data_IF_191075473503
#
_entry.id   IF_191075473503
#
_cell.length_a   1.000
_cell.length_b   1.000
_cell.length_c   1.000
_cell.angle_alpha   90.00
_cell.angle_beta   90.00
_cell.angle_gamma   90.00
#
_symmetry.space_group_name_H-M   'P 1'
#
loop_
_entity.id
_entity.type
_entity.pdbx_description
1 polymer ?
#
# COMPACT_ATOMS: atom_id res chain seq x y z
N UNK A 1 68.38 29.00 -35.56
CA UNK A 1 68.88 28.30 -34.55
C UNK A 1 69.34 28.77 -33.58
N UNK A 2 69.28 28.86 -32.32
CA UNK A 2 68.47 27.97 -31.54
C UNK A 2 67.87 28.70 -30.07
N UNK A 3 66.88 28.46 -29.74
CA UNK A 3 65.96 28.42 -28.63
C UNK A 3 66.05 29.03 -27.28
N UNK A 4 66.38 29.14 -26.49
CA UNK A 4 66.77 29.41 -24.92
C UNK A 4 65.19 29.27 -24.14
N UNK A 5 65.05 27.91 -23.70
CA UNK A 5 63.95 27.10 -22.87
C UNK A 5 64.42 27.63 -21.21
N UNK A 6 63.93 28.33 -21.01
CA UNK A 6 64.08 29.02 -19.59
C UNK A 6 63.29 27.24 -18.65
N UNK A 7 64.15 26.55 -17.84
CA UNK A 7 64.12 25.41 -17.04
C UNK A 7 63.53 25.92 -15.68
N UNK A 8 61.82 25.73 -15.85
CA UNK A 8 61.11 26.15 -13.78
C UNK A 8 61.53 24.63 -13.66
N UNK A 9 62.37 24.41 -12.37
CA UNK A 9 62.10 23.46 -11.48
C UNK A 9 61.14 23.45 -10.74
N UNK A 10 60.28 22.27 -10.67
CA UNK A 10 58.90 22.65 -9.73
C UNK A 10 59.26 22.22 -8.12
N UNK A 11 59.09 23.15 -7.58
CA UNK A 11 59.21 22.90 -5.94
C UNK A 11 58.55 21.59 -5.35
N UNK A 12 59.09 20.97 -4.93
CA UNK A 12 58.79 19.37 -4.35
C UNK A 12 58.21 19.99 -3.31
N UNK A 13 58.14 21.25 -2.27
CA UNK A 13 57.31 21.80 -1.39
C UNK A 13 55.95 22.27 -2.20
N UNK A 14 55.99 22.81 -3.20
CA UNK A 14 54.55 23.00 -3.50
C UNK A 14 53.35 21.54 -3.71
N UNK A 15 54.32 20.54 -4.46
CA UNK A 15 53.31 19.85 -4.31
C UNK A 15 52.97 18.86 -3.42
N UNK A 16 53.76 18.67 -2.36
CA UNK A 16 53.28 17.66 -0.98
C UNK A 16 51.81 18.42 -0.27
N UNK A 17 52.20 20.10 -0.48
CA UNK A 17 50.96 20.85 0.25
C UNK A 17 49.60 20.66 -0.53
N UNK A 18 50.02 20.56 -1.81
CA UNK A 18 48.70 20.25 -3.14
C UNK A 18 48.15 19.03 -2.71
N UNK A 19 48.89 18.08 -2.30
CA UNK A 19 48.45 16.60 -1.98
C UNK A 19 47.85 16.62 -0.40
N UNK A 20 48.43 17.18 0.35
CA UNK A 20 47.50 17.19 1.33
C UNK A 20 46.25 18.00 1.11
N UNK A 21 45.98 19.27 0.71
CA UNK A 21 44.64 19.73 0.47
C UNK A 21 43.81 18.66 -0.09
N UNK A 22 44.50 18.25 -0.89
CA UNK A 22 43.42 16.88 -1.60
C UNK A 22 42.91 15.92 -1.07
N UNK A 23 43.76 15.55 0.13
CA UNK A 23 43.22 14.60 1.05
C UNK A 23 42.73 14.85 2.22
N UNK A 24 43.02 16.84 2.53
CA UNK A 24 41.61 17.29 3.72
C UNK A 24 40.39 17.63 2.97
N UNK A 25 40.50 17.93 1.73
CA UNK A 25 38.95 18.54 1.11
C UNK A 25 38.31 16.68 0.53
N UNK A 26 38.93 15.94 1.25
CA UNK A 26 38.27 14.83 1.03
C UNK A 26 37.17 14.50 2.26
N UNK A 27 38.17 14.59 2.84
CA UNK A 27 37.30 15.29 4.46
C UNK A 27 36.66 16.33 4.74
N UNK A 28 36.29 17.24 4.05
CA UNK A 28 34.46 17.78 3.52
C UNK A 28 33.87 17.43 2.39
N UNK A 29 33.82 16.71 1.98
CA UNK A 29 33.12 16.01 0.70
C UNK A 29 32.01 15.29 2.21
N UNK A 30 30.86 15.38 2.14
CA UNK A 30 29.90 14.71 2.62
C UNK A 30 30.10 13.51 2.21
N UNK A 31 30.51 12.40 3.38
CA UNK A 31 30.68 10.61 2.60
C UNK A 31 28.91 10.59 1.96
N UNK A 32 28.71 9.89 0.86
CA UNK A 32 27.63 9.58 0.27
C UNK A 32 26.64 8.88 2.05
N UNK A 33 25.83 9.80 1.76
CA UNK A 33 24.98 9.20 3.01
C UNK A 33 23.91 8.28 2.36
N UNK A 34 23.97 7.39 2.69
CA UNK A 34 22.98 6.00 2.30
C UNK A 34 21.69 6.88 2.53
N UNK A 35 21.22 6.52 1.03
CA UNK A 35 20.44 7.17 0.05
C UNK A 35 18.91 6.31 0.10
N UNK A 36 18.22 6.54 1.13
CA UNK A 36 16.87 5.28 1.98
C UNK A 36 16.28 5.99 3.48
N UNK A 37 15.58 5.25 3.99
CA UNK A 37 14.61 5.02 5.39
C UNK A 37 16.04 4.54 6.01
N UNK A 38 16.29 5.51 7.36
CA UNK A 38 16.78 4.88 8.53
C UNK A 38 16.42 3.77 9.19
N UNK A 39 14.72 3.90 9.22
CA UNK A 39 13.82 2.56 9.76
C UNK A 39 14.32 1.69 9.52
N UNK A 40 14.58 1.22 8.01
CA UNK A 40 14.80 -0.11 7.68
C UNK A 40 16.55 -0.44 7.67
N UNK A 41 17.27 0.00 8.79
CA UNK A 41 18.37 -0.33 9.67
C UNK A 41 19.55 -0.48 9.22
N UNK A 42 19.51 0.88 8.20
CA UNK A 42 20.65 1.51 7.66
C UNK A 42 20.55 2.20 6.72
N UNK A 43 19.42 2.55 5.80
CA UNK A 43 19.81 3.60 4.97
C UNK A 43 19.88 2.72 3.07
N UNK A 44 19.83 1.51 3.17
CA UNK A 44 20.08 1.22 2.01
C UNK A 44 18.85 -0.11 1.41
N UNK A 45 18.84 -0.50 2.62
CA UNK A 45 17.06 -1.53 2.57
C UNK A 45 16.07 -0.69 2.13
N UNK A 46 16.15 0.63 2.22
CA UNK A 46 14.47 0.88 1.62
C UNK A 46 15.13 2.06 0.96
N UNK A 47 13.76 2.82 -0.09
CA UNK A 47 14.14 3.81 -0.95
C UNK A 47 14.29 4.95 -0.17
N UNK A 48 14.61 6.42 -0.61
CA UNK A 48 14.49 7.39 0.39
C UNK A 48 12.92 7.90 0.55
N UNK A 49 12.60 8.30 1.61
CA UNK A 49 11.21 8.88 1.72
C UNK A 49 10.84 10.43 1.24
N UNK A 50 10.02 10.47 -0.26
CA UNK A 50 9.74 11.90 -0.44
C UNK A 50 8.53 11.95 -0.64
N UNK A 51 7.89 13.38 0.49
CA UNK A 51 6.15 13.93 1.04
C UNK A 51 6.24 14.24 -0.82
N UNK A 52 6.85 14.68 -1.57
CA UNK A 52 6.40 15.28 -3.26
C UNK A 52 5.83 13.89 -4.00
N UNK A 53 5.93 12.22 -3.30
CA UNK A 53 6.15 11.65 -4.23
C UNK A 53 4.11 10.54 -3.50
N UNK A 54 4.52 11.16 -2.40
CA UNK A 54 3.24 10.91 -2.00
C UNK A 54 1.95 11.32 -2.62
N UNK A 55 0.79 10.47 -3.07
CA UNK A 55 -0.56 11.33 -3.70
C UNK A 55 -1.81 11.41 -2.58
N UNK A 56 -1.31 10.98 -0.98
CA UNK A 56 -2.33 11.22 -0.09
C UNK A 56 -1.80 11.88 0.96
N UNK A 57 -0.81 13.26 0.81
CA UNK A 57 0.11 14.03 1.77
C UNK A 57 -0.56 14.17 2.91
N UNK A 58 -2.19 14.16 2.83
CA UNK A 58 -2.89 14.55 4.31
C UNK A 58 -3.49 13.31 5.12
N UNK A 59 -3.53 11.99 4.75
CA UNK A 59 -3.93 10.58 5.47
C UNK A 59 -3.25 9.50 5.07
N UNK A 60 -2.83 8.95 6.02
CA UNK A 60 -2.14 7.83 6.41
C UNK A 60 -2.12 6.58 5.41
N UNK A 61 -3.39 6.81 4.76
CA UNK A 61 -3.54 5.24 4.02
C UNK A 61 -3.38 5.87 2.51
N UNK A 62 -3.22 5.07 1.69
CA UNK A 62 -3.03 5.01 0.19
C UNK A 62 -2.90 3.31 -0.04
N UNK A 63 -4.44 3.52 -0.47
CA UNK A 63 -4.96 2.36 -1.32
C UNK A 63 -5.51 2.67 -2.38
N UNK A 64 -5.02 1.78 -3.43
CA UNK A 64 -6.41 1.24 -4.90
C UNK A 64 -6.85 0.49 -4.81
N UNK A 65 -8.06 0.11 -5.12
CA UNK A 65 -9.32 -0.91 -4.69
C UNK A 65 -10.00 -1.15 -6.07
N UNK A 66 -10.12 -2.64 -6.53
CA UNK A 66 -11.35 -2.65 -7.80
C UNK A 66 -11.51 -3.88 -6.99
N UNK A 67 -13.47 -3.28 -6.95
CA UNK A 67 -14.45 -4.16 -6.43
C UNK A 67 -15.69 -4.55 -7.11
N UNK A 68 -15.50 -5.85 -7.75
CA UNK A 68 -16.50 -6.50 -8.83
C UNK A 68 -17.12 -7.13 -7.74
N UNK A 69 -18.68 -7.02 -7.92
CA UNK A 69 -19.87 -7.86 -7.58
C UNK A 69 -20.68 -8.22 -8.52
N UNK A 70 -20.67 -9.57 -8.13
CA UNK A 70 -21.79 -10.73 -9.11
C UNK A 70 -22.43 -11.04 -8.26
N UNK A 71 -23.82 -10.30 -8.69
CA UNK A 71 -25.62 -10.75 -8.56
C UNK A 71 -25.52 -12.40 -8.88
N UNK A 72 -25.27 -13.05 -7.54
CA UNK A 72 -25.79 -14.98 -8.36
C UNK A 72 -27.36 -14.70 -8.07
N UNK A 73 -27.67 -14.29 -7.29
CA UNK A 73 -29.26 -14.75 -7.07
C UNK A 73 -29.98 -13.33 -6.69
N UNK A 74 -31.19 -12.82 -6.27
CA UNK A 74 -31.43 -11.94 -5.36
C UNK A 74 -31.10 -11.93 -4.22
N UNK A 75 -30.80 -12.77 -3.06
CA UNK A 75 -30.59 -13.00 -1.76
C UNK A 75 -28.94 -12.92 -1.62
N UNK A 76 -27.77 -13.45 -2.74
CA UNK A 76 -26.87 -13.91 -2.84
C UNK A 76 -25.80 -12.90 -3.65
N UNK A 77 -24.85 -12.24 -3.06
CA UNK A 77 -23.62 -11.77 -3.93
C UNK A 77 -22.06 -12.04 -3.90
N UNK A 78 -21.96 -12.87 -5.02
CA UNK A 78 -20.03 -12.85 -4.76
C UNK A 78 -19.33 -11.60 -5.03
N UNK A 79 -18.42 -11.18 -4.40
CA UNK A 79 -17.56 -9.93 -3.95
C UNK A 79 -16.21 -10.50 -4.65
N UNK A 80 -15.63 -10.21 -5.70
CA UNK A 80 -14.10 -10.17 -5.78
C UNK A 80 -13.34 -8.68 -5.30
N UNK A 81 -12.63 -9.15 -4.86
CA UNK A 81 -12.03 -7.32 -4.01
C UNK A 81 -10.52 -7.90 -4.42
N UNK A 82 -9.73 -6.40 -4.61
CA UNK A 82 -8.11 -6.60 -5.30
C UNK A 82 -7.86 -5.29 -4.79
N UNK A 83 -6.77 -5.03 -4.03
CA UNK A 83 -6.43 -3.78 -3.38
C UNK A 83 -5.11 -4.04 -3.99
N UNK A 84 -3.91 -2.73 -3.84
CA UNK A 84 -3.17 -1.92 -4.08
C UNK A 84 -2.79 -1.49 -3.05
N UNK A 85 -1.75 -1.53 -1.77
CA UNK A 85 -1.39 -0.83 -1.12
C UNK A 85 -0.45 -0.43 -1.11
N UNK A 86 -0.15 1.05 -1.15
CA UNK A 86 1.52 1.92 -1.26
C UNK A 86 1.74 3.05 0.13
N UNK A 87 0.65 2.54 1.13
CA UNK A 87 0.78 3.69 2.34
C UNK A 87 -0.51 2.92 2.87
N UNK A 88 -0.06 2.68 4.60
CA UNK A 88 -1.19 2.04 5.36
C UNK A 88 -0.60 2.69 7.20
N UNK A 89 -1.67 2.75 7.33
CA UNK A 89 -1.62 3.19 8.70
C UNK A 89 -1.04 2.23 9.97
N UNK A 90 0.20 3.46 10.50
CA UNK A 90 1.61 2.40 10.90
C UNK A 90 0.77 1.92 12.32
N UNK A 91 0.04 2.57 13.22
CA UNK A 91 -0.24 2.15 14.20
C UNK A 91 -1.45 0.56 14.08
N UNK A 92 -2.23 0.19 13.45
CA UNK A 92 -2.77 -1.03 12.82
C UNK A 92 -2.13 -1.96 12.72
N UNK A 93 -0.71 -2.02 12.36
CA UNK A 93 0.09 -2.77 11.74
C UNK A 93 1.48 -2.55 13.21
N UNK A 94 1.25 -2.10 14.23
CA UNK A 94 2.17 -1.84 15.06
C UNK A 94 3.59 -1.62 14.92
N UNK A 95 3.87 -0.43 13.81
CA UNK A 95 4.93 0.56 13.09
C UNK A 95 4.69 1.61 14.07
N UNK A 96 3.66 2.28 14.66
CA UNK A 96 3.67 3.45 15.30
C UNK A 96 4.44 3.80 16.21
N UNK A 97 4.14 5.30 16.77
CA UNK A 97 4.92 5.92 17.51
C UNK A 97 4.84 5.10 18.91
N UNK A 98 6.52 5.14 19.70
CA UNK A 98 6.90 4.12 20.63
C UNK A 98 7.05 3.27 20.65
N UNK A 99 7.00 2.85 18.91
CA UNK A 99 8.01 1.29 18.75
C UNK A 99 9.31 1.70 18.10
N UNK A 100 10.42 1.09 18.39
CA UNK A 100 11.48 1.40 18.32
C UNK A 100 11.68 1.52 16.37
N UNK A 101 10.57 0.94 15.34
CA UNK A 101 10.87 1.47 14.10
C UNK A 101 9.69 3.40 14.25
N UNK A 102 8.78 3.31 14.25
CA UNK A 102 7.83 3.96 14.31
C UNK A 102 8.86 5.50 15.07
N UNK A 103 9.62 5.49 15.92
CA UNK A 103 10.06 6.21 16.48
C UNK A 103 11.26 7.08 15.71
N UNK A 104 11.78 5.80 15.08
CA UNK A 104 13.16 6.38 13.87
C UNK A 104 12.33 6.74 12.38
N UNK A 105 11.01 6.59 12.25
CA UNK A 105 10.21 7.06 11.28
C UNK A 105 10.19 8.71 11.73
N UNK A 106 10.14 8.73 12.25
CA UNK A 106 9.70 10.44 12.84
C UNK A 106 10.95 11.24 13.19
N UNK A 107 11.99 10.82 13.70
CA UNK A 107 12.99 11.38 14.11
C UNK A 107 14.28 11.04 13.09
N UNK A 108 13.94 10.55 12.32
CA UNK A 108 15.14 10.33 11.18
C UNK A 108 14.64 10.68 9.91
N UNK A 109 13.54 9.55 9.52
CA UNK A 109 12.99 9.87 8.29
C UNK A 109 12.27 10.80 7.64
N UNK A 110 11.62 11.49 8.54
CA UNK A 110 11.08 12.86 8.65
C UNK A 110 9.39 12.98 8.14
N UNK A 111 8.76 11.35 8.37
CA UNK A 111 7.18 11.08 8.89
C UNK A 111 6.58 12.00 9.63
N UNK A 112 5.65 12.41 9.52
CA UNK A 112 4.95 13.12 10.13
C UNK A 112 3.99 12.68 11.04
N UNK A 113 2.72 13.13 11.72
CA UNK A 113 1.61 12.17 11.97
C UNK A 113 0.41 12.01 11.30
N UNK A 114 0.43 12.33 10.11
CA UNK A 114 -0.39 12.03 9.05
C UNK A 114 -0.09 11.33 7.43
N UNK A 115 1.19 10.90 8.09
CA UNK A 115 2.20 9.84 6.71
C UNK A 115 1.87 8.68 7.57
N UNK A 116 1.48 7.37 6.84
CA UNK A 116 1.70 5.83 7.32
C UNK A 116 3.14 5.22 6.66
N UNK A 117 3.15 4.24 7.01
CA UNK A 117 3.91 3.26 6.64
C UNK A 117 3.99 2.92 5.32
N UNK A 118 4.91 3.18 4.18
CA UNK A 118 5.28 3.46 2.87
C UNK A 118 5.15 1.74 3.17
N UNK A 119 5.14 1.47 1.65
CA UNK A 119 4.95 -0.33 1.44
C UNK A 119 6.62 -0.60 1.59
N UNK A 120 7.41 -0.45 1.16
CA UNK A 120 8.81 -0.47 1.17
C UNK A 120 9.39 -0.69 2.53
N UNK A 121 8.87 0.04 3.35
CA UNK A 121 9.20 -0.50 5.10
C UNK A 121 8.36 -1.58 5.57
N UNK A 122 6.87 -1.58 4.98
CA UNK A 122 6.30 -2.78 5.35
C UNK A 122 7.02 -4.24 4.75
N UNK A 123 7.39 -4.02 3.22
CA UNK A 123 8.25 -5.26 2.98
C UNK A 123 9.42 -5.56 4.21
N UNK A 124 10.35 -4.41 4.53
CA UNK A 124 11.00 -4.45 4.75
C UNK A 124 11.19 -5.47 6.25
N UNK A 125 10.18 -4.94 6.97
CA UNK A 125 9.59 -5.38 8.52
C UNK A 125 8.64 -6.53 8.22
N UNK A 126 8.35 -6.73 7.00
CA UNK A 126 6.95 -8.29 6.58
C UNK A 126 7.12 -9.35 7.57
N UNK A 127 8.38 -9.83 7.60
CA UNK A 127 8.46 -10.81 8.84
C UNK A 127 8.82 -10.48 10.39
N UNK A 128 9.29 -9.13 10.97
CA UNK A 128 8.88 -8.97 12.02
C UNK A 128 7.86 -9.44 12.92
N UNK A 129 7.96 -10.14 14.30
CA UNK A 129 7.05 -10.59 14.47
C UNK A 129 6.91 -9.50 15.96
N UNK A 130 5.79 -8.81 16.10
CA UNK A 130 5.30 -8.09 16.78
C UNK A 130 4.02 -8.09 17.76
N UNK A 131 4.51 -8.55 18.73
CA UNK A 131 2.77 -9.32 19.59
C UNK A 131 2.84 -10.48 19.40
N UNK A 132 3.70 -11.45 18.54
CA UNK A 132 3.25 -12.92 18.42
C UNK A 132 2.96 -13.13 16.99
N UNK A 133 2.51 -12.12 15.92
CA UNK A 133 2.19 -12.66 14.88
C UNK A 133 3.54 -11.58 14.02
N UNK A 134 3.43 -11.57 12.41
CA UNK A 134 4.21 -11.31 11.91
C UNK A 134 3.54 -9.58 11.14
N UNK A 135 4.39 -8.44 10.68
CA UNK A 135 3.58 -7.10 10.54
C UNK A 135 2.60 -7.83 8.84
N UNK A 136 3.67 -8.63 7.78
CA UNK A 136 2.09 -9.13 6.92
C UNK A 136 1.24 -9.69 7.38
N UNK A 137 1.43 -10.69 8.33
CA UNK A 137 -0.20 -11.52 8.83
C UNK A 137 -1.14 -10.26 9.35
N UNK A 138 -0.67 -9.46 10.22
CA UNK A 138 -1.05 -8.06 10.81
C UNK A 138 -1.86 -7.55 9.92
N UNK A 139 -1.05 -7.19 9.07
CA UNK A 139 -1.74 -6.53 7.67
C UNK A 139 -2.83 -6.42 6.88
N UNK A 140 -2.98 -8.01 6.62
CA UNK A 140 -3.81 -9.07 6.25
C UNK A 140 -5.23 -8.95 6.90
N UNK A 141 -4.76 -9.47 8.40
CA UNK A 141 -5.94 -9.31 9.43
C UNK A 141 -6.92 -7.86 9.22
N UNK A 142 -5.90 -7.15 9.44
CA UNK A 142 -6.57 -5.23 9.17
C UNK A 142 -7.03 -5.51 7.86
N UNK A 143 -7.28 -5.69 6.97
CA UNK A 143 -8.06 -5.99 5.78
C UNK A 143 -8.92 -6.61 5.78
N UNK A 144 -9.22 -7.77 6.02
CA UNK A 144 -9.93 -9.02 6.44
C UNK A 144 -11.04 -7.99 7.42
N UNK A 145 -10.53 -7.59 8.43
CA UNK A 145 -11.55 -6.98 9.45
C UNK A 145 -12.18 -5.38 8.49
N UNK A 146 -11.50 -4.49 7.48
CA UNK A 146 -12.20 -3.51 6.84
C UNK A 146 -12.67 -4.23 5.91
N UNK A 147 -12.66 -4.91 5.25
CA UNK A 147 -13.29 -5.47 4.33
C UNK A 147 -14.39 -6.37 4.85
N UNK A 148 -14.74 -6.61 5.69
CA UNK A 148 -15.91 -7.49 6.54
C UNK A 148 -17.11 -6.46 7.19
N UNK A 149 -16.30 -5.57 7.51
CA UNK A 149 -16.99 -4.09 8.33
C UNK A 149 -17.87 -3.58 6.94
N UNK A 150 -16.95 -3.00 6.16
CA UNK A 150 -17.57 -2.83 4.47
C UNK A 150 -18.88 -3.55 4.18
N UNK A 151 -18.43 -4.62 4.19
CA UNK A 151 -19.41 -5.29 3.31
C UNK A 151 -21.16 -5.84 4.22
N UNK A 152 -20.58 -6.01 6.00
CA UNK A 152 -21.53 -6.34 6.87
C UNK A 152 -22.28 -4.79 6.64
N UNK A 153 -22.09 -3.68 6.61
CA UNK A 153 -22.61 -2.48 6.75
C UNK A 153 -23.16 -2.11 5.56
N UNK A 154 -22.78 -2.62 4.54
CA UNK A 154 -23.42 -2.36 2.74
C UNK A 154 -24.38 -3.25 2.77
N UNK A 155 -24.32 -4.49 2.72
CA UNK A 155 -24.88 -5.83 1.95
C UNK A 155 -25.51 -7.28 2.90
N UNK A 156 -24.83 -6.54 4.13
CA UNK A 156 -25.64 -7.89 4.68
C UNK A 156 -24.72 -8.92 5.44
N UNK A 157 -25.11 -9.98 5.68
CA UNK A 157 -23.94 -11.12 6.41
C UNK A 157 -23.05 -11.93 5.61
N UNK A 158 -22.06 -11.20 5.76
CA UNK A 158 -20.92 -12.49 5.33
C UNK A 158 -20.69 -13.63 5.67
N UNK A 159 -20.85 -14.56 4.59
CA UNK A 159 -20.63 -16.23 4.61
C UNK A 159 -19.44 -16.46 5.08
N UNK A 160 -18.58 -15.88 3.86
CA UNK A 160 -17.17 -16.51 3.89
C UNK A 160 -16.14 -14.63 3.29
N UNK A 161 -15.28 -15.42 3.88
CA UNK A 161 -14.20 -14.10 3.42
C UNK A 161 -12.52 -14.49 3.27
N UNK A 162 -12.05 -14.60 2.38
CA UNK A 162 -10.79 -15.12 2.07
C UNK A 162 -9.79 -14.35 1.72
N UNK A 163 -8.71 -13.64 2.33
CA UNK A 163 -8.23 -12.98 1.72
C UNK A 163 -6.57 -13.98 1.33
N UNK A 164 -5.76 -12.95 0.05
CA UNK A 164 -4.34 -13.98 0.04
C UNK A 164 -3.30 -12.20 -1.06
N UNK A 165 -2.33 -12.46 -0.72
CA UNK A 165 -1.36 -11.48 -1.46
C UNK A 165 -1.39 -12.24 -2.81
N UNK A 166 -1.25 -11.04 -3.65
CA UNK A 166 -1.00 -11.59 -5.17
C UNK A 166 -0.12 -10.71 -5.68
N UNK A 167 0.68 -10.84 -6.94
CA UNK A 167 1.74 -10.14 -7.64
C UNK A 167 1.07 -9.15 -8.42
N UNK A 168 0.10 -8.56 -8.29
CA UNK A 168 -0.04 -7.64 -9.69
C UNK A 168 -1.66 -7.50 -9.26
N UNK A 169 -2.05 -6.18 -9.70
CA UNK A 169 -2.80 -5.30 -9.60
C UNK A 169 -3.54 -5.21 -10.85
N UNK A 170 -4.86 -5.33 -11.22
CA UNK A 170 -5.28 -4.87 -12.64
C UNK A 170 -6.68 -3.84 -12.53
N UNK A 171 -6.44 -2.37 -13.03
CA UNK A 171 -7.20 -1.77 -13.28
C UNK A 171 -7.59 -1.51 -14.33
N UNK A 172 -8.83 -0.67 -14.94
CA UNK A 172 -9.13 -0.83 -16.45
C UNK A 172 -8.47 -0.22 -17.67
N UNK A 173 -7.10 1.04 -16.35
CA UNK A 173 -6.47 1.73 -17.22
C UNK A 173 -5.01 1.16 -17.79
N UNK A 174 -4.36 0.40 -16.70
CA UNK A 174 -3.07 0.07 -16.15
C UNK A 174 -3.52 -1.57 -15.42
N UNK A 175 -2.31 -2.20 -15.51
CA UNK A 175 -1.77 -3.49 -14.58
C UNK A 175 -0.38 -2.58 -13.89
N UNK A 176 -0.83 -2.95 -12.68
CA UNK A 176 0.75 -2.67 -11.55
C UNK A 176 1.05 -4.09 -11.04
N UNK A 177 2.32 -3.64 -11.46
CA UNK A 177 3.17 -5.17 -10.83
C UNK A 177 3.28 -4.77 -9.49
N UNK A 178 2.94 -6.13 -8.43
CA UNK A 178 3.27 -5.75 -6.89
C UNK A 178 3.99 -6.67 -6.36
N UNK A 179 4.83 -6.48 -5.25
CA UNK A 179 6.26 -7.57 -4.30
C UNK A 179 5.52 -7.71 -3.17
N UNK A 180 6.04 -8.51 -2.57
CA UNK A 180 5.66 -9.25 -0.83
C UNK A 180 7.55 -9.08 -0.75
N UNK A 181 8.37 -9.37 -1.98
CA UNK A 181 10.29 -9.55 -1.75
C UNK A 181 10.46 -8.32 -1.28
N UNK A 182 11.21 -8.37 -0.21
CA UNK A 182 12.01 -7.32 0.64
C UNK A 182 14.10 -6.99 -0.06
N UNK A 183 13.73 -7.86 -0.97
CA UNK A 183 15.64 -8.05 -1.49
C UNK A 183 15.96 -7.21 -2.84
N UNK A 184 15.06 -6.69 -3.48
CA UNK A 184 15.16 -6.09 -4.40
C UNK A 184 14.15 -5.37 -5.26
N UNK A 185 13.82 -4.48 -4.32
CA UNK A 185 12.08 -3.17 -3.83
C UNK A 185 12.94 -2.04 -3.80
N UNK A 186 13.96 -1.54 -3.42
CA UNK A 186 14.71 -0.22 -3.01
C UNK A 186 15.83 -0.38 -4.49
N UNK A 187 15.85 0.96 -4.74
CA UNK A 187 16.76 1.40 -6.07
C UNK A 187 18.22 0.96 -5.53
N UNK A 188 18.94 0.56 -4.43
CA UNK A 188 19.96 0.32 -3.78
C UNK A 188 19.99 -1.22 -4.12
N UNK A 189 18.67 -2.25 -4.10
CA UNK A 189 18.48 -3.29 -3.73
C UNK A 189 18.82 -3.70 -5.53
N UNK A 190 18.15 -2.84 -6.45
CA UNK A 190 18.08 -3.15 -8.00
C UNK A 190 16.63 -3.05 -8.29
N UNK A 191 15.85 -2.33 -8.00
CA UNK A 191 14.85 -1.48 -8.09
C UNK A 191 14.85 -0.40 -9.43
N UNK A 192 13.85 -0.61 -9.85
CA UNK A 192 14.20 0.75 -11.56
C UNK A 192 13.89 2.06 -10.76
N UNK A 193 13.25 2.49 -10.04
CA UNK A 193 13.04 3.82 -9.06
C UNK A 193 13.45 3.87 -7.75
N UNK A 194 13.73 5.14 -6.91
CA UNK A 194 14.15 5.10 -5.82
C UNK A 194 12.45 6.24 -5.38
N UNK A 195 11.87 5.23 -4.91
CA UNK A 195 10.09 4.78 -4.63
C UNK A 195 9.57 4.56 -3.43
N UNK A 196 9.51 4.91 -2.22
CA UNK A 196 9.35 3.75 -1.30
C UNK A 196 7.76 3.97 -1.49
N UNK A 197 6.86 3.87 -1.63
CA UNK A 197 5.47 3.64 -2.32
C UNK A 197 5.44 2.77 -3.38
N UNK A 198 6.58 2.79 -4.31
CA UNK A 198 6.68 1.28 -5.06
C UNK A 198 7.74 0.31 -5.02
N UNK A 199 7.11 -1.08 -5.39
CA UNK A 199 6.13 -1.23 -5.77
C UNK A 199 5.05 -1.16 -5.09
N UNK A 200 3.57 -1.56 -5.13
CA UNK A 200 2.78 -1.75 -3.88
C UNK A 200 3.05 -3.20 -3.59
N UNK A 201 2.43 -3.28 -2.30
CA UNK A 201 1.75 -4.78 -1.33
C UNK A 201 0.04 -4.74 -2.19
N UNK A 202 -0.06 -5.99 -2.90
CA UNK A 202 -1.56 -6.45 -3.17
C UNK A 202 -1.95 -7.62 -2.55
N UNK A 203 -3.56 -7.37 -2.57
CA UNK A 203 -4.25 -8.68 -2.22
C UNK A 203 -4.93 -8.63 -3.09
N UNK A 204 -5.88 -9.62 -2.66
CA UNK A 204 -7.21 -10.34 -3.37
C UNK A 204 -7.80 -10.91 -2.45
N UNK A 205 -9.20 -10.44 -2.14
CA UNK A 205 -9.69 -10.90 -1.15
C UNK A 205 -11.34 -11.71 -2.17
N UNK A 206 -12.01 -12.49 -1.39
CA UNK A 206 -12.83 -13.17 -2.45
C UNK A 206 -13.84 -13.53 -1.46
N UNK A 207 -15.29 -13.16 -1.08
CA UNK A 207 -16.16 -13.04 -0.32
C UNK A 207 -17.90 -13.17 -0.86
N UNK A 208 -18.23 -14.45 -0.26
CA UNK A 208 -19.89 -14.24 -0.48
C UNK A 208 -20.96 -13.71 0.83
N UNK A 209 -21.58 -13.20 0.20
CA UNK A 209 -22.92 -12.38 1.16
C UNK A 209 -23.91 -12.46 0.98
N UNK A 210 -24.60 -13.14 1.65
CA UNK A 210 -26.11 -13.18 1.77
C UNK A 210 -26.82 -11.41 2.30
N UNK A 211 -28.04 -10.89 1.11
CA UNK A 211 -28.46 -9.88 1.17
C UNK A 211 -29.66 -10.08 1.88
N UNK A 212 -29.50 -9.08 3.11
CA UNK A 212 -30.65 -9.10 4.08
C UNK A 212 -32.05 -8.50 3.04
N UNK A 213 -33.27 -9.19 3.80
CA UNK A 213 -34.43 -8.70 2.70
C UNK A 213 -35.27 -7.79 3.29
N UNK A 214 -34.38 -6.86 4.30
CA UNK A 214 -35.05 -5.03 4.86
C UNK A 214 -34.18 -4.51 3.71
N UNK A 215 -32.99 -4.41 2.75
CA UNK A 215 -32.44 -4.21 1.81
C UNK A 215 -33.73 -3.92 0.35
N UNK A 216 -34.48 -4.49 0.16
CA UNK A 216 -35.13 -4.79 -0.68
C UNK A 216 -36.93 -4.30 0.02
N UNK A 217 -36.74 -3.60 1.04
CA UNK A 217 -38.44 -3.26 1.26
C UNK A 217 -39.17 -4.16 1.51
N UNK A 218 -39.04 -4.91 1.50
CA UNK A 218 -40.15 -6.30 1.84
C UNK A 218 -40.18 -6.24 3.57
N UNK A 219 -41.22 -6.54 4.45
CA UNK A 219 -41.57 -7.05 5.49
C UNK A 219 -40.88 -8.44 5.51
N UNK A 220 -39.80 -8.83 5.89
CA UNK A 220 -39.10 -9.78 6.27
C UNK A 220 -39.70 -10.65 7.15
N UNK A 221 -40.52 -11.44 6.70
CA UNK A 221 -40.97 -12.93 7.71
C UNK A 221 -40.09 -13.99 7.59
N UNK A 222 -39.67 -14.78 8.56
CA UNK A 222 -39.05 -16.10 8.44
C UNK A 222 -39.66 -16.87 7.74
N UNK A 223 -40.67 -16.63 6.45
CA UNK A 223 -41.05 -17.74 5.68
C UNK A 223 -41.02 -16.95 4.17
N UNK A 224 -40.23 -15.73 3.76
CA UNK A 224 -39.98 -15.16 2.34
C UNK A 224 -39.01 -15.96 1.72
N UNK A 225 -39.46 -16.67 0.44
CA UNK A 225 -38.66 -16.96 -0.11
C UNK A 225 -38.22 -15.81 -1.07
N UNK A 226 -37.07 -14.72 -1.03
CA UNK A 226 -37.54 -13.46 -1.87
C UNK A 226 -36.82 -13.71 -2.92
N UNK A 227 -36.38 -14.66 -3.28
CA UNK A 227 -35.75 -15.19 -4.99
C UNK A 227 -37.40 -15.29 -5.74
N UNK A 228 -38.29 -16.38 -4.81
CA UNK A 228 -39.41 -16.58 -5.87
C UNK A 228 -40.38 -15.47 -5.81
N UNK A 229 -40.19 -14.32 -4.95
CA UNK A 229 -40.99 -13.22 -4.88
C UNK A 229 -41.18 -12.55 -5.58
N UNK A 230 -39.41 -11.93 -5.78
CA UNK A 230 -38.66 -11.19 -6.73
C UNK A 230 -39.03 -11.57 -8.49
N UNK A 231 -39.14 -13.21 -8.49
CA UNK A 231 -39.61 -13.69 -10.09
C UNK A 231 -41.05 -13.07 -10.42
N UNK A 232 -41.81 -13.20 -9.08
CA UNK A 232 -43.14 -13.16 -9.33
C UNK A 232 -43.62 -11.52 -9.87
N UNK A 233 -42.97 -10.82 -9.24
CA UNK A 233 -43.27 -8.98 -8.72
C UNK A 233 -42.39 -9.21 -10.55
N UNK A 234 -41.37 -9.48 -10.95
CA UNK A 234 -40.56 -9.29 -12.16
C UNK A 234 -41.86 -9.72 -13.52
N UNK A 235 -41.99 -10.87 -13.34
CA UNK A 235 -42.83 -11.57 -14.47
C UNK A 235 -44.66 -10.56 -14.25
N UNK A 236 -45.14 -9.84 -13.14
CA UNK A 236 -45.71 -9.13 -13.31
C UNK A 236 -45.62 -7.87 -13.39
N UNK A 237 -44.29 -7.40 -13.90
CA UNK A 237 -44.02 -5.85 -14.82
C UNK A 237 -43.91 -5.10 -13.38
N UNK A 238 -43.34 -5.37 -12.55
CA UNK A 238 -43.05 -5.03 -11.09
C UNK A 238 -41.59 -4.28 -11.44
N UNK A 239 -41.30 -2.90 -11.05
CA UNK A 239 -39.63 -2.31 -11.00
C UNK A 239 -39.58 -2.38 -9.45
N UNK A 240 -38.58 -3.24 -9.20
CA UNK A 240 -37.95 -3.53 -8.14
C UNK A 240 -36.35 -2.57 -8.15
N UNK A 241 -36.35 -1.61 -6.96
CA UNK A 241 -35.34 -1.15 -6.86
C UNK A 241 -34.30 -1.12 -5.75
N UNK A 242 -32.94 -1.89 -6.06
CA UNK A 242 -32.19 -1.88 -4.89
C UNK A 242 -31.46 -1.06 -4.31
N UNK A 243 -30.96 -0.46 -3.38
CA UNK A 243 -30.26 0.83 -2.57
C UNK A 243 -28.84 -0.03 -2.25
N UNK A 244 -28.00 0.25 -2.27
CA UNK A 244 -26.65 -0.25 -1.71
C UNK A 244 -25.87 0.82 -1.69
N UNK A 245 -25.35 0.96 -0.42
CA UNK A 245 -24.53 1.64 -0.06
C UNK A 245 -22.81 1.29 -0.13
N UNK A 246 -22.31 2.05 -0.43
CA UNK A 246 -21.01 1.74 -0.32
C UNK A 246 -20.34 2.57 -0.05
N UNK A 247 -19.38 2.41 1.30
CA UNK A 247 -18.34 3.61 1.58
C UNK A 247 -16.73 2.84 1.55
N UNK A 248 -16.17 4.28 1.23
CA UNK A 248 -14.28 3.89 1.47
C UNK A 248 -13.98 4.65 2.05
N UNK A 249 -13.00 4.60 2.74
CA UNK A 249 -12.41 5.34 3.80
C UNK A 249 -11.43 6.63 3.21
N UNK A 250 -10.68 7.58 3.78
CA UNK A 250 -9.90 8.56 3.34
C UNK A 250 -8.92 7.71 3.00
N UNK A 251 -8.40 8.68 1.82
CA UNK A 251 -7.21 8.18 1.36
C UNK A 251 -7.23 6.48 -0.15
N UNK A 252 -8.12 6.19 0.01
CA UNK A 252 -8.56 4.75 -0.54
C UNK A 252 -9.37 5.28 -1.89
N UNK A 253 -8.76 4.87 -3.09
CA UNK A 253 -9.18 5.05 -4.65
C UNK A 253 -10.27 3.68 -4.53
N UNK A 254 -11.53 3.89 -4.91
CA UNK A 254 -12.30 2.72 -5.13
C UNK A 254 -12.79 2.69 -6.46
N UNK A 255 -12.74 1.72 -6.92
CA UNK A 255 -13.57 1.62 -8.42
C UNK A 255 -14.19 0.41 -8.24
N UNK A 256 -15.64 0.50 -8.84
CA UNK A 256 -16.43 -1.14 -8.20
C UNK A 256 -17.18 -0.65 -9.71
N UNK A 257 -16.87 -2.56 -9.80
CA UNK A 257 -17.64 -3.15 -11.15
C UNK A 257 -19.18 -3.97 -10.55
N UNK A 258 -19.63 -3.64 -11.32
CA UNK A 258 -21.30 -4.23 -10.78
C UNK A 258 -22.06 -5.19 -11.80
N UNK A 259 -21.67 -6.45 -11.90
CA UNK A 259 -22.64 -7.15 -13.01
C UNK A 259 -23.44 -7.92 -12.50
N UNK A 260 -25.07 -7.45 -13.01
CA UNK A 260 -26.03 -7.78 -12.93
C UNK A 260 -26.30 -9.60 -13.23
N UNK A 261 -27.15 -10.13 -12.91
CA UNK A 261 -27.44 -10.94 -12.71
C UNK A 261 -28.62 -11.46 -14.14
#
# INVERSE_FOLDING_TARGET
>A
MTSRASDVHPSTHGLSLFLVLMFTLQLLAPVVSAAGMQSCGGGDNCDTYDHDEDLTPNVQDWVEGMYEFDLVSTSSIDLELTWAVREFDRDSIGLGSGSPVGDTLEDFDGLDANDGAPADLIRETFDMSIGGTTVGEKLKTEIDVAIRDALESGFGTVNSLSTQYVDSFSNPTSTIDCSTDNATDSFAEGAAVDNVFEPPLCFKAIASVDLAAANFNLAGTENLDLERTYRGLLTMGAEVNTSFNLTVQPGHRADFVINPA
#
